data_IF_478990926450
#
_entry.id   IF_478990926450
#
_cell.length_a   1.000
_cell.length_b   1.000
_cell.length_c   1.000
_cell.angle_alpha   90.00
_cell.angle_beta   90.00
_cell.angle_gamma   90.00
#
_symmetry.space_group_name_H-M   'P 1'
#
loop_
_entity.id
_entity.type
_entity.pdbx_description
1 polymer ?
#
# COMPACT_ATOMS: atom_id res chain seq x y z
N UNK A 1 7.95 22.50 -7.46
CA UNK A 1 6.61 23.09 -6.27
C UNK A 1 5.94 21.70 -6.19
N UNK A 2 5.65 21.44 -4.95
CA UNK A 2 5.12 20.36 -4.23
C UNK A 2 3.89 20.96 -4.22
N UNK A 3 2.85 20.01 -4.87
CA UNK A 3 1.49 19.98 -5.18
C UNK A 3 0.79 19.83 -3.63
N UNK A 4 0.19 20.81 -2.95
CA UNK A 4 -0.80 20.42 -2.34
C UNK A 4 -2.14 19.53 -2.17
N UNK A 5 -2.16 17.97 -1.90
CA UNK A 5 -3.52 17.66 -2.32
C UNK A 5 -4.35 18.08 -1.19
N UNK A 6 -5.57 18.00 -1.68
CA UNK A 6 -7.01 18.31 -0.51
C UNK A 6 -6.69 16.80 0.73
N UNK A 7 -7.15 17.14 1.56
CA UNK A 7 -7.90 15.70 2.30
C UNK A 7 -9.05 16.19 2.55
N UNK A 8 -9.51 14.91 2.85
CA UNK A 8 -11.30 14.38 3.28
C UNK A 8 -10.98 13.92 4.68
N UNK A 9 -11.56 14.72 5.78
CA UNK A 9 -12.28 14.13 7.17
C UNK A 9 -13.35 12.80 7.24
N UNK A 10 -12.33 11.85 7.40
CA UNK A 10 -13.28 9.87 7.19
C UNK A 10 -14.42 9.96 8.67
N UNK A 11 -15.19 9.33 8.43
CA UNK A 11 -16.47 9.25 9.17
C UNK A 11 -15.46 8.75 10.82
N UNK A 12 -14.30 8.26 10.74
CA UNK A 12 -13.70 8.02 11.76
C UNK A 12 -12.90 9.51 12.24
N UNK A 13 -13.14 10.35 12.10
CA UNK A 13 -12.16 11.90 12.29
C UNK A 13 -10.89 12.00 11.86
N UNK A 14 -10.57 11.00 10.83
CA UNK A 14 -9.12 10.82 10.42
C UNK A 14 -9.10 11.52 8.91
N UNK A 15 -8.32 12.80 9.11
CA UNK A 15 -7.91 13.15 7.34
C UNK A 15 -7.08 11.86 6.71
N UNK A 16 -7.56 11.89 5.18
CA UNK A 16 -7.07 11.12 4.52
C UNK A 16 -7.02 12.10 3.12
N UNK A 17 -5.55 12.28 2.37
CA UNK A 17 -5.58 12.36 1.29
C UNK A 17 -6.37 12.10 0.13
N UNK A 18 -6.56 12.88 -0.72
CA UNK A 18 -7.87 12.49 -1.90
C UNK A 18 -7.11 11.54 -2.99
N UNK A 19 -5.94 11.78 -3.13
CA UNK A 19 -5.05 11.06 -4.42
C UNK A 19 -4.30 10.65 -3.58
N UNK A 20 -4.07 9.13 -3.74
CA UNK A 20 -2.90 8.02 -3.49
C UNK A 20 -2.39 7.43 -4.22
N UNK A 21 -1.36 6.95 -3.92
CA UNK A 21 -0.41 6.21 -4.98
C UNK A 21 -0.78 4.85 -4.70
N UNK A 22 -1.32 3.57 -5.87
CA UNK A 22 -1.80 2.34 -5.95
C UNK A 22 -0.37 1.81 -5.73
N UNK A 23 0.22 0.34 -5.25
CA UNK A 23 0.83 -0.15 -4.75
C UNK A 23 0.70 -1.90 -5.29
N UNK A 24 -0.36 -2.00 -6.22
CA UNK A 24 -0.27 -3.26 -6.94
C UNK A 24 0.31 -3.72 -7.71
N UNK A 25 1.36 -5.05 -8.33
CA UNK A 25 2.00 -5.31 -9.15
C UNK A 25 1.23 -5.06 -10.19
N UNK A 26 2.09 -4.29 -11.29
CA UNK A 26 1.84 -4.43 -13.05
C UNK A 26 1.48 -5.09 -13.41
N UNK A 27 2.90 -6.20 -12.89
CA UNK A 27 3.25 -7.37 -14.16
C UNK A 27 3.14 -8.83 -12.78
N UNK A 28 3.37 -9.96 -13.58
CA UNK A 28 3.13 -10.83 -12.65
C UNK A 28 4.03 -11.16 -11.67
N UNK A 29 5.28 -10.85 -11.32
CA UNK A 29 6.72 -10.25 -10.95
C UNK A 29 6.29 -8.67 -10.49
N UNK A 30 7.32 -8.73 -9.02
CA UNK A 30 7.52 -7.45 -8.69
C UNK A 30 8.65 -6.91 -9.38
N UNK A 31 8.83 -5.48 -9.38
CA UNK A 31 10.26 -5.25 -9.64
C UNK A 31 10.96 -5.94 -7.89
N UNK A 32 12.59 -5.84 -8.26
CA UNK A 32 13.40 -5.73 -7.13
C UNK A 32 13.24 -5.07 -6.16
N UNK A 33 13.54 -5.16 -5.24
CA UNK A 33 13.17 -4.78 -3.79
C UNK A 33 13.73 -2.76 -3.90
N UNK A 34 14.88 -2.88 -3.74
CA UNK A 34 15.35 -2.01 -4.22
C UNK A 34 15.05 -0.62 -5.08
N UNK A 35 14.69 -1.48 -6.60
CA UNK A 35 13.56 -0.20 -7.35
C UNK A 35 12.21 0.19 -6.65
N UNK A 36 11.48 -0.75 -5.78
CA UNK A 36 10.49 -0.17 -5.77
C UNK A 36 10.51 1.02 -3.98
N UNK A 37 12.01 0.67 -3.44
CA UNK A 37 11.65 1.34 -2.37
C UNK A 37 12.32 2.64 -3.12
N UNK A 38 12.89 2.72 -3.88
CA UNK A 38 13.28 4.41 -4.87
C UNK A 38 11.77 4.49 -5.08
N UNK A 39 11.33 3.48 -6.13
CA UNK A 39 9.76 4.87 -6.22
C UNK A 39 8.83 5.21 -5.61
N UNK A 40 8.64 3.98 -3.89
CA UNK A 40 8.24 4.61 -3.25
C UNK A 40 8.64 6.44 -3.25
N UNK A 41 9.66 6.69 -2.62
CA UNK A 41 11.05 7.85 -2.18
C UNK A 41 10.27 9.04 -2.76
N UNK A 42 10.40 7.89 -4.47
CA UNK A 42 10.20 9.07 -5.35
C UNK A 42 8.50 9.97 -5.68
N UNK A 43 8.03 8.51 -5.15
CA UNK A 43 6.59 9.33 -4.59
C UNK A 43 6.42 10.07 -3.86
N UNK A 44 7.27 9.89 -2.46
CA UNK A 44 6.87 11.14 -1.23
C UNK A 44 7.47 12.09 -1.93
N UNK A 45 8.54 12.07 -2.28
CA UNK A 45 9.86 13.38 -3.04
C UNK A 45 8.51 14.21 -3.68
N UNK A 46 7.49 13.11 -4.62
CA UNK A 46 6.57 14.33 -5.65
C UNK A 46 5.18 14.40 -4.58
N UNK A 47 5.37 14.36 -3.86
CA UNK A 47 3.92 14.83 -2.73
C UNK A 47 3.45 13.99 -2.39
N UNK A 48 3.21 12.74 -3.48
CA UNK A 48 2.27 11.51 -2.23
C UNK A 48 2.04 11.72 -0.55
N UNK A 49 1.07 11.58 -0.38
CA UNK A 49 0.71 11.48 1.16
C UNK A 49 -0.18 10.22 1.73
N UNK A 50 -0.38 9.34 0.57
CA UNK A 50 -1.37 8.40 0.90
C UNK A 50 -1.20 7.35 -0.27
N UNK A 51 -0.69 6.25 0.45
CA UNK A 51 -0.08 5.08 -0.38
C UNK A 51 -1.34 3.67 -0.05
N UNK A 52 -1.83 3.27 -0.88
CA UNK A 52 -2.30 1.63 -1.24
C UNK A 52 -1.82 0.86 -1.14
N UNK A 53 -2.02 0.05 -0.45
CA UNK A 53 -1.63 -0.88 -0.50
C UNK A 53 -1.95 -2.43 0.39
N UNK A 54 -1.44 -3.79 -0.19
CA UNK A 54 -2.19 -5.20 0.72
C UNK A 54 -1.05 -6.06 1.10
N UNK A 55 -1.43 -6.79 1.93
CA UNK A 55 -0.76 -7.86 2.39
C UNK A 55 -0.72 -9.35 1.26
N UNK A 56 -1.39 -9.19 0.27
CA UNK A 56 -1.33 -10.10 -1.17
C UNK A 56 -0.39 -9.45 -2.24
N UNK A 57 0.14 -8.15 -2.06
CA UNK A 57 0.87 -7.30 -3.49
C UNK A 57 2.14 -7.43 -3.36
N UNK A 58 2.84 -8.13 -2.21
CA UNK A 58 4.43 -8.29 -1.49
C UNK A 58 5.00 -6.89 -1.49
N UNK A 59 4.55 -5.57 -1.73
CA UNK A 59 5.28 -4.40 -1.66
C UNK A 59 5.29 -3.89 -0.37
N UNK A 60 4.70 -4.12 0.47
CA UNK A 60 4.57 -3.65 1.62
C UNK A 60 5.93 -3.67 2.96
N UNK A 61 6.71 -4.48 2.57
CA UNK A 61 8.11 -3.96 3.17
C UNK A 61 8.70 -3.06 2.73
N UNK A 62 8.91 -3.39 1.45
CA UNK A 62 9.74 -2.41 0.36
C UNK A 62 8.85 -0.80 0.61
N UNK A 63 7.75 -0.79 0.86
CA UNK A 63 6.97 0.33 1.34
C UNK A 63 7.20 1.40 2.87
N UNK A 64 7.74 -0.03 3.60
CA UNK A 64 8.02 0.49 5.20
C UNK A 64 9.44 0.98 4.97
N UNK A 65 10.00 0.63 4.39
CA UNK A 65 11.58 1.05 4.15
C UNK A 65 11.53 2.47 3.67
N UNK A 66 10.93 2.39 2.49
CA UNK A 66 10.63 3.73 1.70
C UNK A 66 10.25 4.89 2.77
N UNK A 67 9.58 4.54 3.22
CA UNK A 67 8.66 5.67 4.21
C UNK A 67 9.66 5.90 5.49
N UNK A 68 10.61 4.63 5.93
CA UNK A 68 12.01 4.67 6.89
C UNK A 68 13.13 5.62 6.15
N UNK A 69 13.60 5.49 5.25
CA UNK A 69 14.25 6.68 4.00
C UNK A 69 13.88 8.18 3.73
N UNK A 70 12.60 8.21 3.74
CA UNK A 70 12.03 9.56 3.38
C UNK A 70 12.18 10.37 4.76
N UNK A 71 12.11 9.59 6.21
CA UNK A 71 12.17 10.18 7.58
C UNK A 71 13.72 10.95 7.66
N UNK A 72 14.71 9.86 7.40
CA UNK A 72 16.27 9.55 7.62
C UNK A 72 16.33 11.04 6.19
N UNK A 73 16.12 11.01 5.21
CA UNK A 73 16.71 12.32 4.11
C UNK A 73 15.43 13.51 4.32
N UNK A 74 14.41 13.49 5.06
CA UNK A 74 14.13 14.78 5.70
C UNK A 74 13.10 15.29 4.46
N UNK A 75 12.51 13.72 3.94
CA UNK A 75 10.96 13.65 2.58
C UNK A 75 10.22 14.40 3.51
N UNK A 76 9.50 13.74 4.75
CA UNK A 76 8.57 13.91 5.70
C UNK A 76 9.22 14.05 7.29
N UNK A 77 8.41 15.06 7.78
CA UNK A 77 8.53 15.41 9.23
C UNK A 77 8.77 14.31 9.96
N UNK A 78 7.83 13.67 10.04
CA UNK A 78 7.07 12.51 10.95
C UNK A 78 6.30 11.90 10.18
N UNK A 79 6.21 10.01 10.66
CA UNK A 79 5.23 8.96 10.60
C UNK A 79 3.80 9.35 9.70
N UNK A 80 3.14 10.51 10.92
CA UNK A 80 1.74 11.15 10.74
C UNK A 80 1.94 11.79 9.28
N UNK A 81 2.64 12.65 8.97
CA UNK A 81 2.38 12.64 7.20
C UNK A 81 1.66 12.20 6.48
N UNK A 82 2.00 10.38 6.55
CA UNK A 82 1.45 8.83 5.32
C UNK A 82 0.52 8.63 5.94
N UNK A 83 -0.74 8.94 5.09
CA UNK A 83 -1.70 7.81 4.99
C UNK A 83 -1.53 6.85 4.53
N UNK A 84 -1.59 5.59 5.00
CA UNK A 84 -1.57 3.87 4.28
C UNK A 84 -2.40 3.03 4.69
N UNK A 85 -2.88 2.70 3.82
CA UNK A 85 -3.89 1.83 3.43
C UNK A 85 -3.72 0.29 3.21
N UNK A 86 -3.90 -0.67 4.04
CA UNK A 86 -3.91 -2.22 3.86
C UNK A 86 -4.96 -3.04 3.80
N UNK A 87 -4.48 -4.00 2.93
CA UNK A 87 -5.72 -4.94 3.03
C UNK A 87 -5.44 -6.37 3.46
N UNK A 88 -5.98 -6.37 4.74
CA UNK A 88 -5.76 -8.15 4.91
C UNK A 88 -6.05 -9.15 3.80
N UNK A 89 -5.37 -10.37 4.12
CA UNK A 89 -5.39 -11.34 3.46
C UNK A 89 -6.13 -12.29 3.87
N UNK A 90 -7.32 -12.70 2.82
CA UNK A 90 -8.43 -13.27 2.92
C UNK A 90 -7.58 -15.24 2.81
N UNK A 91 -7.74 -15.85 4.21
CA UNK A 91 -7.08 -17.33 4.30
C UNK A 91 -8.14 -18.11 3.10
N UNK A 92 -7.78 -17.72 1.44
CA UNK A 92 -8.48 -18.93 0.64
C UNK A 92 -7.44 -20.18 1.15
N UNK A 93 -7.66 -21.00 1.58
CA UNK A 93 -7.12 -22.22 2.05
C UNK A 93 -8.56 -22.44 1.09
N UNK A 94 -8.56 -22.61 -0.37
CA UNK A 94 -9.37 -23.71 -1.05
C UNK A 94 -9.93 -24.80 -0.17
N UNK A 95 -11.27 -24.85 0.63
CA UNK A 95 -11.98 -25.84 0.70
C UNK A 95 -12.02 -26.46 -0.83
N UNK A 96 -10.54 -27.54 -1.30
CA UNK A 96 -11.48 -28.56 -2.57
C UNK A 96 -12.12 -29.29 -1.62
N UNK A 97 -12.75 -29.33 -1.19
CA UNK A 97 -14.08 -30.13 -1.46
C UNK A 97 -14.05 -30.84 -2.57
N UNK A 98 -13.49 -32.38 -2.68
CA UNK A 98 -13.86 -32.73 -3.86
C UNK A 98 -15.12 -32.44 -3.99
N UNK A 99 -15.91 -32.56 -5.79
CA UNK A 99 -17.19 -32.49 -6.29
C UNK A 99 -17.53 -34.30 -6.28
N UNK A 100 -17.72 -34.40 -5.05
CA UNK A 100 -18.60 -35.48 -4.61
C UNK A 100 -19.41 -36.52 -4.05
N UNK A 101 -19.96 -35.56 -3.30
CA UNK A 101 -20.60 -36.06 -1.67
C UNK A 101 -21.74 -34.69 -2.27
N UNK A 102 -22.90 -34.07 -3.10
CA UNK A 102 -23.81 -33.66 -2.84
C UNK A 102 -24.58 -34.39 -4.23
N UNK A 103 -24.62 -35.58 -4.20
CA UNK A 103 -25.89 -36.50 -4.96
C UNK A 103 -25.86 -37.89 -3.92
N UNK A 104 -26.51 -37.90 -2.72
CA UNK A 104 -26.85 -39.15 -1.99
C UNK A 104 -27.34 -38.57 -0.83
N UNK A 105 -29.18 -39.32 -1.59
CA UNK A 105 -30.04 -39.10 -0.50
C UNK A 105 -30.74 -38.03 0.48
#
# INVERSE_FOLDING_TARGET
MATFVPSVVLNSGHEMPLIGMGTAPTAPTLPPKDELVSIFVDAIEAGYRHFDTAASYGSEEALGEAVAEALQRGLIKNREEVFITSKRKHNMTLFFLPSKELLRG
#
